data_IF_328342166279
#
_entry.id   IF_328342166279
#
_cell.length_a   1.000
_cell.length_b   1.000
_cell.length_c   1.000
_cell.angle_alpha   90.00
_cell.angle_beta   90.00
_cell.angle_gamma   90.00
#
_symmetry.space_group_name_H-M   'P 1'
#
loop_
_entity.id
_entity.type
_entity.pdbx_description
1 polymer ?
#
# COMPACT_ATOMS: atom_id res chain seq x y z
N UNK A 1 -6.62 1.79 39.75
CA UNK A 1 -6.68 1.50 38.26
C UNK A 1 -5.48 2.74 37.14
N UNK A 2 -4.76 1.60 37.17
CA UNK A 2 -3.20 1.95 36.82
C UNK A 2 -3.36 2.32 35.20
N UNK A 3 -2.94 3.59 34.90
CA UNK A 3 -2.60 4.11 33.64
C UNK A 3 -1.54 3.31 32.83
N UNK A 4 -0.52 2.56 33.51
CA UNK A 4 0.48 1.87 32.38
C UNK A 4 -0.02 0.30 31.55
N UNK A 5 -1.12 0.19 32.46
CA UNK A 5 -2.21 -0.97 31.37
C UNK A 5 -3.10 -0.73 30.29
N UNK A 6 -3.65 0.59 30.34
CA UNK A 6 -4.08 1.30 29.38
C UNK A 6 -3.11 1.53 27.95
N UNK A 7 -1.87 2.43 28.45
CA UNK A 7 -1.07 2.76 27.41
C UNK A 7 -0.58 1.56 26.78
N UNK A 8 -0.12 0.01 27.55
CA UNK A 8 0.02 -0.90 27.00
C UNK A 8 -0.59 -2.04 26.46
N UNK A 9 -2.16 -1.76 26.99
CA UNK A 9 -3.24 -2.35 25.71
C UNK A 9 -3.93 -1.25 24.36
N UNK A 10 -3.34 -0.04 24.42
CA UNK A 10 -3.81 0.76 23.03
C UNK A 10 -2.35 0.89 22.18
N UNK A 11 -1.26 0.43 22.50
CA UNK A 11 0.06 0.61 21.85
C UNK A 11 -0.29 -1.51 21.03
N UNK A 12 -0.63 -1.76 21.77
CA UNK A 12 -0.77 -3.69 21.23
C UNK A 12 -1.84 -3.49 20.17
N UNK A 13 -2.99 -2.66 20.34
CA UNK A 13 -4.27 -2.66 19.88
C UNK A 13 -3.80 -2.20 17.97
N UNK A 14 -3.07 -0.91 18.14
CA UNK A 14 -2.55 0.17 17.01
C UNK A 14 -1.74 -0.77 16.39
N UNK A 15 -0.96 -1.23 17.01
CA UNK A 15 0.00 -2.25 16.56
C UNK A 15 -0.53 -3.60 15.70
N UNK A 16 -1.34 -4.44 16.43
CA UNK A 16 -1.60 -5.62 16.00
C UNK A 16 -2.86 -5.18 14.50
N UNK A 17 -3.32 -3.68 14.47
CA UNK A 17 -4.41 -3.44 13.33
C UNK A 17 -3.24 -3.03 12.14
N UNK A 18 -2.12 -2.47 12.25
CA UNK A 18 -0.97 -2.29 11.45
C UNK A 18 -0.64 -3.15 11.17
N UNK A 19 -0.20 -4.25 11.64
CA UNK A 19 0.76 -5.60 11.22
C UNK A 19 -0.72 -6.21 10.42
N UNK A 20 -2.14 -6.07 10.91
CA UNK A 20 -2.98 -6.68 10.11
C UNK A 20 -3.31 -5.59 8.55
N UNK A 21 -3.40 -4.94 8.91
CA UNK A 21 -3.80 -3.68 7.99
C UNK A 21 -2.29 -3.96 6.80
N UNK A 22 -1.08 -4.09 7.46
CA UNK A 22 -0.03 -4.70 6.19
C UNK A 22 0.17 -5.79 5.73
N UNK A 23 -0.88 -6.80 6.17
CA UNK A 23 -0.48 -8.32 6.25
C UNK A 23 0.58 -8.81 6.67
N UNK A 24 1.48 -8.27 7.49
CA UNK A 24 2.80 -8.73 7.80
C UNK A 24 2.84 -9.81 8.96
N UNK A 25 1.79 -10.90 9.33
CA UNK A 25 1.61 -11.72 9.65
C UNK A 25 1.87 -13.18 9.38
N UNK A 26 3.20 -13.00 9.50
CA UNK A 26 3.62 -14.39 9.42
C UNK A 26 3.78 -15.04 10.48
N UNK A 27 3.35 -16.73 10.79
CA UNK A 27 3.26 -17.09 11.51
C UNK A 27 4.64 -17.72 12.34
N UNK A 28 5.95 -17.79 11.19
CA UNK A 28 7.03 -17.68 12.00
C UNK A 28 8.02 -16.20 11.94
N UNK A 29 8.86 -16.31 12.55
CA UNK A 29 9.73 -14.76 12.07
C UNK A 29 10.28 -14.67 11.00
N UNK A 30 10.15 -13.96 10.12
CA UNK A 30 10.43 -13.14 8.67
C UNK A 30 11.94 -13.31 8.93
N UNK A 31 12.63 -13.96 7.69
CA UNK A 31 13.87 -13.53 7.31
C UNK A 31 13.69 -12.65 6.97
N UNK A 32 15.39 -11.86 6.68
CA UNK A 32 15.44 -10.12 6.18
C UNK A 32 14.97 -10.29 4.74
N UNK A 33 15.17 -11.23 3.93
CA UNK A 33 14.88 -11.70 2.75
C UNK A 33 13.69 -11.15 2.30
N UNK A 34 12.79 -11.90 3.26
CA UNK A 34 11.19 -12.04 3.14
C UNK A 34 10.55 -10.60 3.68
N UNK A 35 11.12 -10.00 4.61
CA UNK A 35 10.94 -8.66 4.79
C UNK A 35 11.07 -7.81 3.89
N UNK A 36 11.99 -7.82 3.27
CA UNK A 36 12.78 -6.52 2.13
C UNK A 36 11.98 -6.62 1.01
N UNK A 37 11.09 -8.37 0.38
CA UNK A 37 10.44 -7.83 -0.49
C UNK A 37 8.89 -8.10 -0.01
N UNK A 38 8.32 -7.58 1.14
CA UNK A 38 7.10 -7.24 1.32
C UNK A 38 7.21 -6.07 1.40
N UNK A 39 8.40 -5.10 1.88
CA UNK A 39 8.36 -4.01 2.31
C UNK A 39 8.46 -3.41 0.80
N UNK A 40 9.32 -3.67 0.02
CA UNK A 40 9.34 -3.25 -1.57
C UNK A 40 8.03 -3.26 -2.00
N UNK A 41 7.26 -4.42 -2.48
CA UNK A 41 6.12 -4.82 -2.92
C UNK A 41 4.66 -3.71 -2.05
N UNK A 42 5.27 -3.89 -1.16
CA UNK A 42 4.01 -2.64 -0.47
C UNK A 42 4.44 -1.40 -1.14
N UNK A 43 5.80 -0.45 -0.73
CA UNK A 43 6.11 0.52 -1.52
C UNK A 43 5.55 0.62 -3.25
N UNK A 44 5.25 -0.22 -4.05
CA UNK A 44 5.39 -0.34 -5.36
C UNK A 44 4.08 -0.32 -5.16
N UNK A 45 2.56 -1.12 -4.65
CA UNK A 45 1.38 -0.90 -4.79
C UNK A 45 1.03 0.77 -4.17
N UNK A 46 1.18 1.46 -2.93
CA UNK A 46 0.68 2.06 -2.79
C UNK A 46 1.26 3.44 -3.66
N UNK A 47 2.26 3.34 -4.29
CA UNK A 47 2.79 4.29 -5.39
C UNK A 47 1.76 4.50 -6.50
N UNK A 48 1.70 3.32 -7.02
CA UNK A 48 0.93 2.96 -7.92
C UNK A 48 -0.34 3.35 -8.03
N UNK A 49 -1.18 3.17 -6.63
CA UNK A 49 -2.34 3.12 -6.58
C UNK A 49 -3.04 4.99 -6.21
N UNK A 50 -1.82 5.21 -5.42
CA UNK A 50 -1.57 6.80 -5.24
C UNK A 50 -2.06 7.72 -6.86
N UNK A 51 -0.87 7.03 -7.53
CA UNK A 51 -0.68 7.59 -8.96
C UNK A 51 -1.61 7.74 -9.61
N UNK A 52 -2.78 6.43 -9.81
CA UNK A 52 -4.41 5.97 -10.47
C UNK A 52 -4.94 7.03 -9.66
N UNK A 53 -5.45 7.48 -8.29
CA UNK A 53 -6.10 8.11 -7.52
C UNK A 53 -6.14 9.18 -8.04
N UNK A 54 -4.89 9.96 -8.22
CA UNK A 54 -4.16 11.64 -8.63
C UNK A 54 -4.93 11.88 -9.66
N UNK A 55 -4.99 10.84 -10.72
CA UNK A 55 -5.37 11.02 -12.18
C UNK A 55 -6.74 11.14 -12.97
N UNK A 56 -7.90 10.55 -11.00
CA UNK A 56 -9.23 10.76 -11.20
C UNK A 56 -9.39 11.88 -10.68
N UNK A 57 -10.84 12.50 -11.23
CA UNK A 57 -11.64 13.32 -11.26
C UNK A 57 -12.94 12.68 -10.09
N UNK A 58 -13.66 13.88 -9.33
CA UNK A 58 -15.06 13.45 -8.83
C UNK A 58 -15.72 12.91 -9.06
N UNK A 59 -15.96 13.56 -10.59
CA UNK A 59 -17.12 13.12 -11.75
C UNK A 59 -16.96 11.59 -11.96
N UNK A 60 -15.58 11.15 -11.47
CA UNK A 60 -15.28 10.05 -12.48
C UNK A 60 -15.86 8.78 -11.39
N UNK A 61 -16.10 8.94 -10.24
CA UNK A 61 -16.32 8.17 -9.37
C UNK A 61 -17.77 7.62 -9.17
N UNK A 62 -18.24 8.93 -10.18
CA UNK A 62 -20.23 8.72 -10.48
C UNK A 62 -20.39 7.70 -11.39
N UNK A 63 -19.20 6.91 -11.93
CA UNK A 63 -19.26 5.80 -12.72
C UNK A 63 -18.42 4.47 -12.46
N UNK A 64 -18.48 3.16 -12.98
CA UNK A 64 -17.53 2.64 -12.70
C UNK A 64 -16.21 2.73 -13.03
N UNK A 65 -15.59 3.87 -13.99
CA UNK A 65 -14.45 4.66 -14.24
C UNK A 65 -13.72 4.24 -13.40
N UNK A 66 -13.82 4.86 -12.08
CA UNK A 66 -12.80 5.10 -11.17
C UNK A 66 -12.48 3.63 -10.12
N UNK A 67 -13.70 2.81 -9.99
CA UNK A 67 -13.12 1.10 -9.23
C UNK A 67 -12.54 0.39 -10.66
N UNK A 68 -12.88 0.78 -11.74
CA UNK A 68 -11.63 -0.21 -12.99
C UNK A 68 -10.11 0.48 -13.23
N UNK A 69 -10.46 1.55 -12.72
CA UNK A 69 -8.81 2.10 -13.14
C UNK A 69 -8.11 1.54 -11.35
N UNK A 70 -9.01 1.12 -10.57
CA UNK A 70 -8.00 1.86 -9.02
C UNK A 70 -7.91 -0.35 -9.38
N UNK A 71 -8.90 -0.87 -9.50
CA UNK A 71 -8.67 -2.65 -9.38
C UNK A 71 -7.61 -3.26 -10.82
N UNK A 72 -7.93 -2.42 -11.88
CA UNK A 72 -7.24 -2.48 -12.72
C UNK A 72 -5.96 -2.56 -12.55
N UNK A 73 -5.06 -1.10 -12.06
CA UNK A 73 -3.62 -0.81 -11.65
C UNK A 73 -3.50 -1.87 -10.49
N UNK A 74 -4.11 -2.00 -9.49
CA UNK A 74 -3.20 -3.05 -8.31
C UNK A 74 -3.29 -4.27 -9.15
N UNK A 75 -4.42 -5.15 -9.78
CA UNK A 75 -4.23 -6.28 -10.39
C UNK A 75 -3.15 -6.68 -11.28
N UNK A 76 -3.07 -5.59 -12.06
CA UNK A 76 -2.23 -5.39 -13.33
C UNK A 76 -0.62 -5.37 -12.73
N UNK A 77 -0.28 -4.65 -11.32
CA UNK A 77 0.75 -4.55 -10.91
C UNK A 77 0.98 -5.75 -10.29
N UNK A 78 0.21 -6.00 -9.67
CA UNK A 78 0.30 -7.33 -8.75
C UNK A 78 0.57 -8.47 -9.73
N UNK A 79 0.40 -8.89 -11.11
CA UNK A 79 0.43 -9.60 -11.83
C UNK A 79 1.82 -9.64 -12.45
N UNK A 80 2.15 -8.12 -12.77
CA UNK A 80 3.46 -7.83 -13.57
C UNK A 80 4.65 -8.14 -12.14
N UNK A 81 4.56 -7.97 -11.19
CA UNK A 81 5.10 -8.55 -10.26
C UNK A 81 5.81 -9.47 -10.14
N UNK A 82 4.69 -10.59 -10.18
CA UNK A 82 4.45 -11.81 -10.23
C UNK A 82 5.82 -12.81 -11.33
N UNK A 83 4.73 -12.11 -12.36
CA UNK A 83 5.17 -12.72 -13.90
C UNK A 83 7.25 -12.06 -13.66
N UNK A 84 7.23 -11.24 -13.51
CA UNK A 84 8.99 -10.93 -13.32
C UNK A 84 9.80 -10.99 -12.32
N UNK A 85 9.37 -11.42 -10.92
CA UNK A 85 10.07 -12.39 -10.44
C UNK A 85 10.33 -13.85 -10.54
N UNK A 86 8.85 -14.97 -11.54
CA UNK A 86 9.30 -15.96 -11.96
C UNK A 86 9.91 -15.98 -13.24
N UNK A 87 10.13 -14.80 -14.02
CA UNK A 87 11.24 -14.95 -15.54
C UNK A 87 12.13 -15.07 -14.58
N UNK A 88 12.85 -13.86 -13.43
CA UNK A 88 14.34 -13.79 -13.21
C UNK A 88 14.62 -14.92 -11.98
N UNK A 89 13.96 -15.88 -11.78
CA UNK A 89 14.10 -17.02 -10.86
C UNK A 89 14.35 -18.41 -12.27
N UNK A 90 13.29 -18.23 -13.03
CA UNK A 90 13.63 -18.73 -14.44
C UNK A 90 14.95 -18.85 -14.90
N UNK A 91 15.35 -17.74 -14.84
CA UNK A 91 16.93 -18.00 -15.19
C UNK A 91 18.33 -17.74 -14.25
N UNK A 92 17.86 -17.06 -12.82
CA UNK A 92 18.82 -17.32 -11.72
C UNK A 92 19.14 -19.12 -11.51
N UNK A 93 18.13 -19.65 -11.49
CA UNK A 93 18.08 -20.93 -10.72
C UNK A 93 16.65 -21.80 -11.25
N UNK A 94 16.55 -22.43 -12.23
CA UNK A 94 15.81 -23.12 -13.33
C UNK A 94 14.88 -24.20 -12.72
N UNK A 95 15.78 -24.90 -11.39
CA UNK A 95 15.38 -26.14 -10.64
C UNK A 95 14.53 -25.83 -9.71
N UNK A 96 14.57 -23.96 -9.36
CA UNK A 96 13.85 -23.59 -8.15
C UNK A 96 12.47 -22.93 -8.73
N UNK A 97 12.14 -22.63 -10.29
CA UNK A 97 11.10 -21.96 -10.69
C UNK A 97 9.95 -23.06 -10.87
N UNK A 98 9.51 -23.89 -9.89
CA UNK A 98 7.82 -24.43 -9.36
C UNK A 98 7.01 -23.69 -9.21
N UNK A 99 5.82 -24.72 -9.68
CA UNK A 99 4.45 -23.87 -9.52
C UNK A 99 4.09 -23.64 -7.23
N UNK A 100 5.02 -24.33 -6.86
CA UNK A 100 5.01 -23.90 -5.65
C UNK A 100 5.79 -22.57 -4.99
N UNK A 101 6.82 -22.23 -5.58
CA UNK A 101 7.09 -21.09 -5.86
C UNK A 101 6.70 -19.79 -6.43
N UNK A 102 5.88 -20.12 -7.36
CA UNK A 102 5.19 -19.12 -7.89
C UNK A 102 4.42 -18.86 -6.73
N UNK A 103 3.35 -19.68 -6.41
CA UNK A 103 1.94 -19.55 -5.44
C UNK A 103 2.92 -18.64 -4.35
N UNK A 104 3.98 -18.96 -3.32
CA UNK A 104 4.49 -18.17 -2.41
C UNK A 104 4.83 -17.67 -3.01
N UNK A 105 5.15 -16.73 -3.84
CA UNK A 105 5.25 -15.50 -4.55
C UNK A 105 4.17 -14.59 -4.57
N UNK A 106 3.33 -15.09 -5.53
CA UNK A 106 1.83 -14.80 -5.22
C UNK A 106 1.49 -14.03 -3.54
N UNK A 107 1.63 -14.88 -2.94
CA UNK A 107 1.34 -14.41 -1.54
C UNK A 107 2.29 -13.53 -0.77
N UNK A 108 3.61 -13.63 -0.99
CA UNK A 108 4.07 -12.08 -0.68
C UNK A 108 3.80 -10.95 -1.47
N UNK A 109 3.26 -11.34 -2.69
CA UNK A 109 2.54 -9.76 -3.35
C UNK A 109 1.19 -9.25 -3.26
N UNK A 110 1.03 -10.18 -1.88
CA UNK A 110 -0.31 -9.64 -1.87
C UNK A 110 -0.49 -7.88 -1.23
N UNK A 111 0.66 -7.65 -0.55
CA UNK A 111 0.88 -6.19 -0.04
C UNK A 111 0.27 -5.06 -1.13
N UNK A 112 0.21 -5.53 -2.17
CA UNK A 112 0.38 -4.74 -3.84
C UNK A 112 -1.14 -4.51 -3.74
N UNK A 113 -1.81 -5.77 -3.91
CA UNK A 113 -3.24 -5.74 -4.32
C UNK A 113 -3.79 -5.27 -2.62
N UNK A 114 -3.60 -5.34 -1.60
CA UNK A 114 -4.19 -4.64 -0.50
C UNK A 114 -4.31 -3.39 -0.45
N UNK A 115 -3.53 -2.87 -1.23
CA UNK A 115 -3.49 -1.35 -1.76
C UNK A 115 -4.05 -0.46 -2.04
N UNK A 116 -4.82 -1.32 -3.18
CA UNK A 116 -6.35 -0.73 -3.83
C UNK A 116 -7.47 -1.11 -2.72
N UNK A 117 -7.53 -1.97 -1.87
CA UNK A 117 -8.71 -2.33 -1.36
C UNK A 117 -9.36 -0.79 -0.69
N UNK A 118 -8.47 -0.40 0.24
CA UNK A 118 -8.94 1.05 0.57
C UNK A 118 -9.68 2.33 -0.09
N UNK A 119 -8.88 2.54 -1.10
CA UNK A 119 -9.35 3.43 -1.96
C UNK A 119 -10.55 2.47 -2.82
N UNK A 120 -10.46 1.59 -3.06
CA UNK A 120 -11.58 0.70 -4.08
C UNK A 120 -13.32 0.56 -3.24
N UNK A 121 -13.62 0.45 -1.77
CA UNK A 121 -14.15 0.74 -1.46
C UNK A 121 -14.97 2.43 -0.98
N UNK A 122 -14.12 3.32 -1.34
CA UNK A 122 -14.39 4.45 -1.02
C UNK A 122 -15.10 4.94 -2.70
N UNK A 123 -14.04 4.48 -3.88
CA UNK A 123 -15.06 4.72 -5.04
C UNK A 123 -16.45 3.41 -5.38
N UNK A 124 -16.56 2.82 -4.48
CA UNK A 124 -17.32 2.13 -4.47
C UNK A 124 -18.44 2.96 -3.36
N UNK A 125 -18.40 3.11 -2.35
CA UNK A 125 -19.46 4.03 -1.15
C UNK A 125 -19.87 5.53 -2.02
N UNK A 126 -18.55 6.44 -2.77
CA UNK A 126 -19.16 7.02 -3.49
C UNK A 126 -20.73 6.75 -4.91
N UNK A 127 -19.97 5.91 -5.34
CA UNK A 127 -20.69 4.82 -6.77
C UNK A 127 -22.12 4.94 -6.43
N UNK A 128 -22.79 4.21 -5.17
CA UNK A 128 -23.90 4.02 -4.94
C UNK A 128 -24.36 5.33 -3.92
N UNK A 129 -23.70 6.27 -4.04
CA UNK A 129 -24.20 7.61 -3.07
C UNK A 129 -23.79 7.59 -1.64
N UNK A 130 -23.61 6.71 -1.37
CA UNK A 130 -23.15 6.77 0.67
C UNK A 130 -22.47 8.03 0.90
N UNK A 131 -21.61 8.91 0.09
CA UNK A 131 -19.80 9.38 0.18
C UNK A 131 -20.15 10.08 -0.86
N UNK A 132 -19.96 11.79 -0.69
CA UNK A 132 -19.64 13.11 -1.20
C UNK A 132 -18.71 11.88 -2.29
N UNK A 133 -18.22 12.68 -3.80
CA UNK A 133 -17.17 11.79 -4.62
C UNK A 133 -15.93 12.69 -4.11
N UNK A 134 -15.98 14.02 -4.20
CA UNK A 134 -14.79 14.75 -3.97
C UNK A 134 -14.29 14.29 -2.25
N UNK A 135 -14.90 14.22 -1.05
CA UNK A 135 -14.66 13.31 0.11
C UNK A 135 -14.23 12.17 -0.25
N UNK A 136 -14.87 11.70 -0.69
CA UNK A 136 -14.56 9.79 -1.19
C UNK A 136 -12.92 9.56 -1.92
N UNK A 137 -12.73 10.85 -2.55
CA UNK A 137 -10.91 11.02 -3.67
C UNK A 137 -10.10 11.59 -2.46
N UNK A 138 -10.38 12.75 -2.01
CA UNK A 138 -9.47 13.15 -0.48
C UNK A 138 -9.32 12.18 0.35
N UNK A 139 -10.27 11.37 1.11
CA UNK A 139 -9.96 10.43 1.73
C UNK A 139 -8.96 9.14 1.37
N UNK A 140 -9.30 8.85 0.20
CA UNK A 140 -8.95 7.83 -0.48
C UNK A 140 -6.75 8.15 -0.73
N UNK A 141 -6.85 9.39 -1.11
CA UNK A 141 -5.39 9.87 -1.22
C UNK A 141 -4.79 9.99 -0.07
N UNK A 142 -5.78 10.24 0.77
CA UNK A 142 -5.13 10.36 2.30
C UNK A 142 -4.86 9.29 2.94
N UNK A 143 -5.54 8.26 2.74
CA UNK A 143 -5.04 7.37 3.53
C UNK A 143 -4.39 5.87 2.85
N UNK A 144 -3.96 6.56 1.60
CA UNK A 144 -3.08 5.59 0.57
C UNK A 144 -1.82 6.45 1.19
N UNK A 145 -1.70 7.85 0.87
CA UNK A 145 -0.35 8.72 1.63
C UNK A 145 0.01 8.65 3.27
N UNK A 146 -1.05 8.11 4.16
CA UNK A 146 -0.75 7.88 5.36
C UNK A 146 -0.06 6.70 5.35
N UNK A 147 -0.83 5.41 4.55
CA UNK A 147 -0.25 4.09 4.73
C UNK A 147 1.13 4.06 3.96
N UNK A 148 2.16 5.16 2.89
CA UNK A 148 2.77 4.85 2.56
C UNK A 148 3.59 5.69 3.55
N UNK A 149 3.58 6.31 4.46
CA UNK A 149 4.59 7.30 5.18
C UNK A 149 4.81 6.12 6.68
N UNK A 150 3.22 5.36 7.03
CA UNK A 150 3.75 4.43 8.31
C UNK A 150 4.56 3.22 7.79
N UNK A 151 5.12 3.41 6.82
CA UNK A 151 6.19 2.05 6.17
C UNK A 151 7.03 2.71 6.96
N UNK A 152 7.59 3.40 6.90
CA UNK A 152 8.90 4.04 7.92
C UNK A 152 9.06 4.18 9.00
N UNK A 153 7.75 4.35 9.65
CA UNK A 153 7.71 4.10 11.15
C UNK A 153 7.88 2.34 11.54
N UNK A 154 7.22 1.62 11.16
CA UNK A 154 6.89 -0.14 11.07
C UNK A 154 8.42 -0.20 10.92
N UNK A 155 9.48 -0.02 9.62
CA UNK A 155 10.52 -0.47 9.35
C UNK A 155 11.61 0.20 10.26
N UNK A 156 11.45 1.28 10.99
CA UNK A 156 12.01 1.62 12.00
C UNK A 156 12.27 0.89 13.24
N UNK A 157 10.47 0.58 13.51
CA UNK A 157 10.87 -0.64 14.69
C UNK A 157 11.66 -1.86 14.68
N UNK A 158 11.24 -2.40 13.08
CA UNK A 158 11.96 -3.83 12.86
C UNK A 158 12.92 -4.48 12.85
N UNK A 159 13.90 -3.05 12.98
CA UNK A 159 14.82 -3.05 12.76
C UNK A 159 16.04 -2.74 13.95
N UNK A 160 15.42 -2.34 15.06
CA UNK A 160 16.57 -2.01 16.28
C UNK A 160 18.03 -0.96 16.42
N UNK A 161 17.77 -1.00 14.77
CA UNK A 161 19.47 -0.51 14.10
C UNK A 161 19.18 1.14 13.57
N UNK A 162 19.76 1.53 12.89
CA UNK A 162 19.47 3.33 12.46
C UNK A 162 18.97 2.99 10.85
N UNK A 163 17.79 3.76 10.99
CA UNK A 163 17.29 3.60 9.89
C UNK A 163 18.24 4.39 8.58
N UNK A 164 17.79 3.90 7.56
CA UNK A 164 18.60 4.55 6.50
C UNK A 164 18.35 6.06 6.11
N UNK A 165 18.33 7.32 6.81
CA UNK A 165 17.54 8.41 6.56
C UNK A 165 16.59 8.97 5.52
N UNK A 166 18.13 8.50 4.08
CA UNK A 166 17.39 8.76 2.36
C UNK A 166 16.46 8.14 2.43
N UNK A 167 16.09 6.71 2.15
CA UNK A 167 14.72 6.35 1.93
C UNK A 167 13.78 6.65 2.33
N UNK A 168 13.79 6.79 3.81
CA UNK A 168 12.56 7.39 4.34
C UNK A 168 12.36 8.98 3.56
N UNK A 169 13.34 9.68 3.63
CA UNK A 169 13.19 11.14 2.88
C UNK A 169 12.69 11.12 1.34
N UNK A 170 13.35 10.34 0.76
CA UNK A 170 12.17 9.82 -0.31
C UNK A 170 11.27 9.21 -0.83
N UNK A 171 10.63 8.33 0.21
CA UNK A 171 9.33 8.24 0.18
C UNK A 171 8.48 9.67 0.92
N UNK A 172 8.71 10.39 1.67
CA UNK A 172 7.99 11.35 1.81
C UNK A 172 8.32 12.75 1.16
N UNK A 173 9.17 12.70 0.57
CA UNK A 173 9.25 13.57 -0.79
C UNK A 173 8.70 13.10 -2.03
N UNK A 174 8.34 11.89 -2.52
CA UNK A 174 7.77 11.50 -3.04
C UNK A 174 6.05 11.92 -2.66
N UNK A 175 6.05 11.35 -1.31
CA UNK A 175 4.60 11.90 -0.93
C UNK A 175 4.18 13.48 -0.99
N UNK A 176 4.93 14.18 -0.35
CA UNK A 176 4.98 15.97 -0.25
C UNK A 176 4.92 16.08 -1.65
N UNK A 177 5.54 15.72 -2.91
CA UNK A 177 5.38 15.78 -3.86
C UNK A 177 3.57 15.55 -4.76
N UNK A 178 3.46 14.06 -4.23
CA UNK A 178 2.26 14.06 -4.25
C UNK A 178 1.01 14.95 -3.86
N UNK A 179 1.17 15.04 -2.60
CA UNK A 179 0.57 15.73 -1.72
C UNK A 179 0.30 17.15 -2.87
N UNK A 180 1.95 17.86 -3.22
CA UNK A 180 1.66 18.99 -3.58
C UNK A 180 1.36 19.07 -4.88
N UNK A 181 0.95 18.25 -6.02
CA UNK A 181 0.08 17.94 -6.80
C UNK A 181 -1.36 17.94 -6.92
N UNK A 182 -1.58 17.45 -5.94
CA UNK A 182 -3.43 17.19 -5.36
C UNK A 182 -4.01 18.56 -4.92
N UNK A 183 -3.27 19.17 -4.19
CA UNK A 183 -3.45 20.79 -3.58
C UNK A 183 -3.10 21.26 -5.10
N UNK A 184 -2.24 21.62 -5.62
CA UNK A 184 -2.34 22.08 -6.72
C UNK A 184 -3.57 22.07 -7.67
N UNK A 185 -3.85 20.47 -8.04
CA UNK A 185 -4.86 19.91 -8.81
C UNK A 185 -6.45 21.03 -7.74
N UNK A 186 -6.23 20.80 -6.62
CA UNK A 186 -7.45 21.43 -5.74
C UNK A 186 -7.68 22.79 -6.13
N UNK A 187 -6.65 23.90 -6.17
CA UNK A 187 -6.74 24.95 -6.53
C UNK A 187 -6.48 25.44 -7.95
N UNK A 188 -6.26 24.60 -8.99
CA UNK A 188 -6.50 24.75 -10.41
C UNK A 188 -7.97 24.67 -10.72
N UNK A 189 -8.29 23.72 -10.41
CA UNK A 189 -9.85 23.20 -10.43
C UNK A 189 -10.86 23.28 -9.49
N UNK A 190 -10.67 24.02 -8.09
CA UNK A 190 -11.71 25.24 -7.78
C UNK A 190 -11.69 26.34 -8.03
#
# INVERSE_FOLDING_TARGET
MNQDHLKRSTYRFVRDSVYQLFHLRSKRPLSREDASGRITAFVYGDILILAALIALYPQDLLTFKALTYIIGTGASTFIAHVLAEHVGIRVAAPDQATTSHLKREAWHAVPIASAAVGPALLMTAALVGWIDPEFALQLAILITVVRLGSLGWVVAHLRSERVVPQTFILGLALAALCLAAALLKALVTG
#
